data_IF_343953807409
#
_entry.id   IF_343953807409
#
_cell.length_a   1.000
_cell.length_b   1.000
_cell.length_c   1.000
_cell.angle_alpha   90.00
_cell.angle_beta   90.00
_cell.angle_gamma   90.00
#
_symmetry.space_group_name_H-M   'P 1'
#
loop_
_entity.id
_entity.type
_entity.pdbx_description
1 polymer ?
#
# COMPACT_ATOMS: atom_id res chain seq x y z
N UNK A 1 -56.66 14.41 26.53
CA UNK A 1 -56.78 15.30 26.03
C UNK A 1 -55.48 16.26 25.62
N UNK A 2 -54.75 15.70 26.19
CA UNK A 2 -53.20 15.71 26.33
C UNK A 2 -52.21 15.32 25.10
N UNK A 3 -52.50 14.10 24.49
CA UNK A 3 -51.48 13.50 23.25
C UNK A 3 -51.54 14.70 22.23
N UNK A 4 -52.53 15.47 22.36
CA UNK A 4 -52.16 16.76 20.90
C UNK A 4 -51.74 17.12 20.92
N UNK A 5 -51.11 18.06 22.58
CA UNK A 5 -50.96 19.55 22.71
C UNK A 5 -48.98 18.64 22.73
N UNK A 6 -48.49 17.64 23.15
CA UNK A 6 -47.66 16.56 23.26
C UNK A 6 -46.72 16.50 21.92
N UNK A 7 -47.75 16.14 21.25
CA UNK A 7 -46.93 16.15 19.06
C UNK A 7 -46.94 17.10 18.72
N UNK A 8 -48.07 18.33 19.43
CA UNK A 8 -47.37 19.90 18.88
C UNK A 8 -46.37 20.43 19.19
N UNK A 9 -45.89 20.22 20.56
CA UNK A 9 -44.77 20.75 21.16
C UNK A 9 -43.42 20.27 20.70
N UNK A 10 -43.70 18.67 20.01
CA UNK A 10 -42.29 17.92 19.59
C UNK A 10 -42.32 18.59 18.18
N UNK A 11 -43.62 18.91 17.71
CA UNK A 11 -42.98 19.28 16.11
C UNK A 11 -42.50 20.72 16.29
N UNK A 12 -42.94 21.81 17.05
CA UNK A 12 -42.66 22.60 17.46
C UNK A 12 -40.99 22.67 17.36
N UNK A 13 -40.45 21.91 18.56
CA UNK A 13 -39.42 21.75 19.12
C UNK A 13 -38.15 21.72 17.37
N UNK A 14 -38.67 20.28 17.09
CA UNK A 14 -38.44 19.65 15.97
C UNK A 14 -38.11 21.46 14.38
N UNK A 15 -39.05 22.20 14.07
CA UNK A 15 -39.30 23.12 13.66
C UNK A 15 -37.78 24.55 13.89
N UNK A 16 -37.80 24.32 15.32
CA UNK A 16 -36.75 25.07 16.09
C UNK A 16 -35.73 24.69 15.81
N UNK A 17 -35.15 23.06 16.18
CA UNK A 17 -33.67 22.95 15.76
C UNK A 17 -33.73 23.02 14.04
N UNK A 18 -34.27 22.71 12.99
CA UNK A 18 -34.46 23.05 11.61
C UNK A 18 -33.98 24.29 11.51
N UNK A 19 -34.90 25.40 12.10
CA UNK A 19 -34.40 26.91 12.08
C UNK A 19 -32.95 27.33 12.39
N UNK A 20 -33.01 26.72 13.59
CA UNK A 20 -31.22 26.79 13.91
C UNK A 20 -30.19 25.99 12.97
N UNK A 21 -30.13 25.08 12.21
CA UNK A 21 -29.68 24.76 11.44
C UNK A 21 -29.47 25.45 10.16
N UNK A 22 -30.36 26.09 9.56
CA UNK A 22 -30.24 26.82 8.47
C UNK A 22 -30.03 28.13 8.94
N UNK A 23 -29.79 28.87 10.09
CA UNK A 23 -28.92 29.92 10.44
C UNK A 23 -27.82 29.77 10.25
N UNK A 24 -27.39 28.60 10.88
CA UNK A 24 -25.76 28.41 10.58
C UNK A 24 -25.11 28.12 9.67
N UNK A 25 -26.05 27.55 8.99
CA UNK A 25 -25.83 27.02 7.38
C UNK A 25 -25.78 28.76 6.41
N UNK A 26 -26.66 29.38 7.02
CA UNK A 26 -26.37 30.76 5.82
C UNK A 26 -24.92 31.81 6.80
N UNK A 27 -24.92 31.54 7.94
CA UNK A 27 -23.61 32.30 8.33
C UNK A 27 -22.03 31.77 8.20
N UNK A 28 -22.36 30.18 7.61
CA UNK A 28 -21.38 29.62 7.12
C UNK A 28 -20.84 29.88 5.77
N UNK A 29 -22.18 29.68 4.70
CA UNK A 29 -22.06 30.48 3.55
C UNK A 29 -21.63 31.88 3.53
N UNK A 30 -21.68 32.66 4.10
CA UNK A 30 -21.86 34.25 4.24
C UNK A 30 -19.80 34.09 4.26
N UNK A 31 -19.18 33.22 5.48
CA UNK A 31 -17.85 32.99 5.46
C UNK A 31 -16.85 32.20 4.32
N UNK A 32 -17.90 31.17 3.53
CA UNK A 32 -16.87 30.87 2.86
C UNK A 32 -16.74 31.44 1.47
N UNK A 33 -17.64 32.30 1.19
CA UNK A 33 -17.82 33.44 -0.09
C UNK A 33 -16.31 34.43 0.35
N UNK A 34 -15.80 34.55 0.61
CA UNK A 34 -14.73 35.84 0.69
C UNK A 34 -13.48 35.56 0.42
N UNK A 35 -13.22 33.80 0.64
CA UNK A 35 -11.12 33.69 -0.06
C UNK A 35 -11.44 32.82 -0.73
N UNK A 36 -10.75 32.95 -1.93
CA UNK A 36 -10.38 32.05 -3.17
C UNK A 36 -10.37 32.24 -4.40
N UNK A 37 -10.00 33.66 -4.79
CA UNK A 37 -9.31 33.72 -6.47
C UNK A 37 -8.34 33.57 -6.05
N UNK A 38 -8.15 32.26 -7.06
CA UNK A 38 -6.88 31.30 -7.27
C UNK A 38 -6.66 29.98 -6.39
N UNK A 39 -7.48 28.49 -7.77
CA UNK A 39 -6.99 27.74 -8.27
C UNK A 39 -7.53 27.25 -9.31
N UNK A 40 -7.25 26.98 -10.01
CA UNK A 40 -7.70 25.45 -11.13
C UNK A 40 -9.10 25.08 -11.24
N UNK A 41 -9.63 24.57 -12.74
CA UNK A 41 -10.26 24.33 -12.99
C UNK A 41 -10.65 22.80 -12.70
N UNK A 42 -9.80 22.24 -11.67
CA UNK A 42 -11.14 20.95 -11.30
C UNK A 42 -12.01 21.13 -10.61
N UNK A 43 -12.67 19.93 -11.94
CA UNK A 43 -14.45 20.68 -11.12
C UNK A 43 -14.06 19.58 -9.83
N UNK A 44 -14.25 20.33 -8.95
CA UNK A 44 -14.35 20.39 -7.31
C UNK A 44 -15.80 19.77 -7.11
N UNK A 45 -15.35 18.10 -7.19
CA UNK A 45 -16.30 17.23 -6.87
C UNK A 45 -17.29 17.62 -5.38
N UNK A 46 -18.60 18.54 -5.54
CA UNK A 46 -18.79 18.57 -4.05
C UNK A 46 -19.32 17.57 -3.79
N UNK A 47 -19.14 16.47 -3.17
CA UNK A 47 -20.12 15.97 -2.05
C UNK A 47 -20.87 16.47 -1.26
N UNK A 48 -22.34 15.37 -1.98
CA UNK A 48 -23.24 16.57 -1.45
C UNK A 48 -23.84 16.00 0.10
N UNK A 49 -23.44 14.67 0.67
CA UNK A 49 -23.61 14.16 1.98
C UNK A 49 -22.60 13.25 2.57
N UNK A 50 -21.05 13.46 1.98
CA UNK A 50 -19.84 12.81 2.59
C UNK A 50 -18.74 13.93 2.49
N UNK A 51 -18.00 14.11 3.56
CA UNK A 51 -16.55 14.73 3.83
C UNK A 51 -15.60 13.83 3.57
N UNK A 52 -15.05 13.64 2.40
CA UNK A 52 -13.42 12.65 2.11
C UNK A 52 -12.50 12.77 3.04
N UNK A 53 -12.23 14.17 3.46
CA UNK A 53 -11.41 14.29 4.87
C UNK A 53 -11.50 13.94 6.10
N UNK A 54 -12.62 13.63 6.17
CA UNK A 54 -13.11 12.80 7.69
C UNK A 54 -13.71 12.14 7.59
N UNK A 55 -14.08 11.34 6.37
CA UNK A 55 -14.45 9.87 5.62
C UNK A 55 -15.93 9.82 6.78
N UNK A 56 -16.46 10.90 6.55
CA UNK A 56 -17.76 10.93 7.87
C UNK A 56 -18.73 11.74 6.82
N UNK A 57 -20.25 10.95 7.12
CA UNK A 57 -21.70 11.66 6.50
C UNK A 57 -21.63 13.19 7.14
N UNK A 58 -22.01 14.08 6.01
CA UNK A 58 -22.14 15.53 6.44
C UNK A 58 -23.38 15.78 7.58
N UNK A 59 -24.14 15.41 7.22
CA UNK A 59 -25.97 15.57 7.69
C UNK A 59 -26.64 14.28 8.16
N UNK A 60 -27.12 13.91 9.29
CA UNK A 60 -27.61 13.69 9.90
C UNK A 60 -27.85 11.70 9.65
N UNK A 61 -26.95 11.36 8.91
CA UNK A 61 -26.38 9.82 9.09
C UNK A 61 -24.99 9.68 10.28
N UNK A 62 -25.60 8.90 11.24
CA UNK A 62 -24.58 9.22 12.68
C UNK A 62 -23.61 8.18 12.32
N UNK A 63 -23.37 7.07 11.01
CA UNK A 63 -23.04 6.01 10.76
C UNK A 63 -21.96 6.32 9.52
N UNK A 64 -21.01 6.35 9.03
CA UNK A 64 -20.16 6.35 7.78
C UNK A 64 -20.61 5.01 6.92
N UNK A 65 -21.06 5.34 5.67
CA UNK A 65 -21.61 4.08 4.67
C UNK A 65 -20.56 2.68 4.78
N UNK A 66 -19.37 2.90 5.23
CA UNK A 66 -18.08 1.77 5.03
C UNK A 66 -18.83 0.73 6.63
N UNK A 67 -19.18 1.38 7.73
CA UNK A 67 -19.64 0.58 8.92
C UNK A 67 -19.81 -0.68 8.23
N UNK A 68 -19.35 -1.97 8.83
CA UNK A 68 -20.13 -3.33 8.47
C UNK A 68 -19.23 -4.00 7.25
N UNK A 69 -19.00 -3.26 6.07
CA UNK A 69 -18.16 -3.54 5.17
C UNK A 69 -16.66 -4.24 5.19
N UNK A 70 -15.91 -4.97 4.57
CA UNK A 70 -14.56 -5.35 4.34
C UNK A 70 -14.25 -4.47 3.25
N UNK A 71 -13.38 -3.25 3.49
CA UNK A 71 -13.38 -2.60 2.51
C UNK A 71 -11.76 -2.75 2.37
N UNK A 72 -10.67 -2.39 0.75
CA UNK A 72 -9.52 -2.59 0.41
C UNK A 72 -8.68 -1.74 1.32
N UNK A 73 -9.70 -0.69 1.92
CA UNK A 73 -8.72 0.31 2.91
C UNK A 73 -8.42 0.37 4.22
N UNK A 74 -9.17 -1.11 4.38
CA UNK A 74 -9.48 -1.68 6.13
C UNK A 74 -8.38 -2.79 6.23
N UNK A 75 -8.51 -3.67 4.77
CA UNK A 75 -7.76 -4.92 5.00
C UNK A 75 -6.10 -4.44 4.49
N UNK A 76 -5.64 -3.12 4.07
CA UNK A 76 -4.68 -2.50 4.04
C UNK A 76 -3.99 -1.99 4.88
N UNK A 77 -4.92 -1.23 6.15
CA UNK A 77 -4.59 -0.57 7.34
C UNK A 77 -3.98 -1.78 8.19
N UNK A 78 -4.74 -2.83 8.58
CA UNK A 78 -4.97 -4.42 9.27
C UNK A 78 -3.18 -4.74 8.89
N UNK A 79 -3.27 -5.01 7.46
CA UNK A 79 -1.55 -5.22 6.81
C UNK A 79 -0.74 -4.71 7.75
N UNK A 80 -0.87 -3.31 7.63
CA UNK A 80 0.53 -1.94 7.75
C UNK A 80 0.36 -2.74 9.18
N UNK A 81 -0.67 -2.50 10.22
CA UNK A 81 -0.68 -2.73 11.49
C UNK A 81 -0.02 -4.03 11.81
N UNK A 82 -0.31 -5.39 10.85
CA UNK A 82 0.15 -6.64 11.38
C UNK A 82 1.90 -6.76 11.06
N UNK A 83 2.13 -6.18 9.81
CA UNK A 83 3.46 -5.56 9.34
C UNK A 83 4.45 -5.05 10.73
N UNK A 84 3.85 -3.79 10.93
CA UNK A 84 4.26 -3.24 12.13
C UNK A 84 4.87 -3.99 13.62
N UNK A 85 3.74 -4.46 13.72
CA UNK A 85 3.72 -5.86 14.97
C UNK A 85 4.83 -6.56 14.72
N UNK A 86 4.82 -7.33 13.51
CA UNK A 86 5.90 -7.97 13.09
C UNK A 86 7.59 -7.31 13.43
N UNK A 87 7.24 -6.04 12.96
CA UNK A 87 8.75 -5.79 12.42
C UNK A 87 9.14 -5.40 14.01
N UNK A 88 8.47 -5.14 14.66
CA UNK A 88 8.72 -4.34 16.46
C UNK A 88 8.74 -5.54 17.60
N UNK A 89 7.91 -6.84 16.94
CA UNK A 89 8.32 -7.90 17.70
C UNK A 89 9.85 -8.41 17.43
N UNK A 90 10.16 -8.60 16.04
CA UNK A 90 11.32 -8.69 15.41
C UNK A 90 12.59 -8.03 15.74
N UNK A 91 12.43 -6.03 16.26
CA UNK A 91 13.33 -5.93 17.07
C UNK A 91 13.40 -5.86 18.34
N UNK A 92 12.42 -6.39 18.96
CA UNK A 92 12.83 -6.86 20.56
C UNK A 92 13.14 -8.08 20.52
N UNK A 93 13.46 -8.76 19.94
CA UNK A 93 14.11 -10.36 19.71
C UNK A 93 15.75 -9.55 20.22
N UNK A 94 16.28 -9.98 20.79
CA UNK A 94 17.83 -9.32 20.95
C UNK A 94 18.80 -10.17 20.22
N UNK A 95 19.78 -10.05 19.84
CA UNK A 95 20.71 -10.51 18.25
C UNK A 95 20.80 -11.68 18.81
N UNK A 96 19.98 -12.47 18.79
CA UNK A 96 20.21 -14.01 18.79
C UNK A 96 20.64 -15.18 18.02
N UNK A 97 22.24 -15.42 18.50
CA UNK A 97 22.93 -15.96 17.20
C UNK A 97 22.94 -15.88 15.86
N UNK A 98 23.45 -14.99 15.01
CA UNK A 98 22.86 -15.03 13.49
C UNK A 98 21.82 -16.42 12.78
N UNK A 99 21.17 -16.24 13.43
CA UNK A 99 20.31 -17.38 13.16
C UNK A 99 20.77 -17.62 11.04
N UNK A 100 21.68 -18.45 10.64
CA UNK A 100 22.07 -18.61 9.09
C UNK A 100 21.39 -19.12 8.37
N UNK A 101 20.02 -19.78 9.15
CA UNK A 101 19.02 -20.53 8.12
C UNK A 101 18.06 -19.61 7.66
N UNK A 102 17.64 -18.53 8.78
CA UNK A 102 16.64 -17.46 8.54
C UNK A 102 17.24 -16.43 7.41
N UNK A 103 18.35 -15.91 7.66
CA UNK A 103 19.24 -15.23 6.86
C UNK A 103 19.81 -15.66 5.50
N UNK A 104 19.21 -17.19 5.42
CA UNK A 104 19.78 -17.77 3.85
C UNK A 104 18.67 -17.05 2.98
N UNK A 105 19.27 -16.93 2.32
CA UNK A 105 18.18 -15.88 0.47
C UNK A 105 17.14 -17.40 0.68
N UNK A 106 16.20 -16.76 0.06
CA UNK A 106 14.99 -17.89 -0.29
C UNK A 106 15.63 -18.69 -1.38
N UNK A 107 14.65 -19.61 -2.00
CA UNK A 107 14.77 -20.64 -3.13
C UNK A 107 14.20 -19.23 -4.13
N UNK A 108 14.46 -18.74 -5.10
CA UNK A 108 13.90 -18.51 -6.13
C UNK A 108 12.49 -19.12 -6.51
N UNK A 109 11.40 -18.37 -6.38
CA UNK A 109 10.25 -18.71 -7.17
C UNK A 109 10.46 -19.38 -8.44
N UNK A 110 9.75 -19.99 -8.83
CA UNK A 110 9.82 -20.43 -10.10
C UNK A 110 9.32 -18.90 -11.34
N UNK A 111 8.72 -18.33 -10.85
CA UNK A 111 8.67 -16.93 -11.73
C UNK A 111 10.27 -15.99 -11.82
N UNK A 112 10.74 -16.51 -10.92
CA UNK A 112 12.15 -15.34 -10.57
C UNK A 112 12.80 -16.02 -11.39
N UNK A 113 12.66 -17.57 -11.60
CA UNK A 113 13.75 -18.29 -12.71
C UNK A 113 13.72 -17.73 -13.89
N UNK A 114 12.65 -17.48 -14.12
CA UNK A 114 11.99 -17.50 -15.45
C UNK A 114 12.10 -16.02 -15.75
N UNK A 115 12.01 -15.21 -15.34
CA UNK A 115 12.46 -13.57 -15.47
C UNK A 115 13.87 -13.49 -15.47
N UNK A 116 14.79 -14.00 -14.69
CA UNK A 116 16.10 -14.05 -14.74
C UNK A 116 16.50 -14.96 -16.02
N UNK A 117 16.23 -15.79 -16.44
CA UNK A 117 16.65 -16.56 -17.59
C UNK A 117 16.09 -15.66 -18.45
N UNK A 118 14.97 -14.98 -18.98
CA UNK A 118 15.12 -13.96 -19.80
C UNK A 118 16.00 -13.27 -20.18
N UNK A 119 16.23 -12.72 -18.98
CA UNK A 119 17.20 -11.64 -19.23
C UNK A 119 18.83 -11.90 -19.17
N UNK A 120 19.17 -13.11 -18.95
CA UNK A 120 20.48 -13.68 -18.96
C UNK A 120 20.83 -14.51 -20.37
N UNK A 121 20.00 -14.41 -21.58
CA UNK A 121 19.86 -15.06 -22.56
C UNK A 121 21.31 -14.58 -23.17
N UNK A 122 21.07 -13.19 -23.29
CA UNK A 122 22.41 -12.32 -24.15
C UNK A 122 23.89 -13.04 -23.40
N UNK A 123 23.70 -12.97 -22.16
CA UNK A 123 24.77 -13.18 -21.43
C UNK A 123 25.51 -14.63 -21.86
N UNK A 124 24.44 -15.61 -21.55
CA UNK A 124 24.65 -16.91 -21.68
C UNK A 124 25.40 -17.57 -22.96
N UNK A 125 25.60 -16.98 -24.11
CA UNK A 125 25.90 -16.99 -25.40
C UNK A 125 27.58 -16.62 -25.52
N UNK A 126 27.50 -15.73 -24.85
CA UNK A 126 29.37 -15.23 -24.27
C UNK A 126 30.21 -16.45 -23.12
N UNK A 127 28.98 -16.62 -22.13
CA UNK A 127 29.79 -17.33 -20.70
C UNK A 127 29.76 -18.88 -21.63
N UNK A 128 29.30 -19.49 -22.81
CA UNK A 128 29.24 -20.77 -23.21
C UNK A 128 30.87 -20.44 -24.10
N UNK A 129 31.07 -19.28 -25.09
CA UNK A 129 32.39 -18.91 -25.45
C UNK A 129 33.20 -19.63 -24.64
N UNK A 130 33.24 -18.64 -23.74
CA UNK A 130 34.22 -18.16 -22.81
C UNK A 130 34.53 -19.73 -21.69
N UNK A 131 33.45 -20.57 -21.49
CA UNK A 131 33.75 -22.20 -21.14
C UNK A 131 34.29 -22.88 -22.35
N UNK A 132 33.99 -23.08 -23.68
CA UNK A 132 35.07 -23.60 -24.46
C UNK A 132 35.97 -23.01 -24.89
N UNK A 133 36.31 -21.68 -24.39
CA UNK A 133 37.86 -21.17 -24.47
C UNK A 133 39.02 -21.68 -23.45
N UNK A 134 38.24 -21.74 -22.28
CA UNK A 134 38.94 -22.28 -20.63
C UNK A 134 39.11 -23.73 -20.89
N UNK A 135 38.04 -24.62 -21.46
CA UNK A 135 38.38 -25.86 -21.65
C UNK A 135 39.23 -26.29 -22.74
N UNK A 136 39.64 -25.39 -23.95
CA UNK A 136 40.25 -25.70 -24.82
C UNK A 136 42.07 -25.30 -24.45
N UNK A 137 42.34 -24.32 -23.50
CA UNK A 137 42.89 -24.06 -22.94
C UNK A 137 43.52 -24.81 -21.77
N UNK A 138 42.69 -25.64 -20.93
CA UNK A 138 43.10 -26.50 -20.01
C UNK A 138 43.61 -27.53 -20.60
N UNK A 139 42.90 -28.09 -21.65
CA UNK A 139 43.43 -29.55 -22.62
C UNK A 139 44.67 -29.44 -23.55
N UNK A 140 45.01 -27.95 -23.73
CA UNK A 140 46.46 -27.65 -24.28
C UNK A 140 47.36 -27.75 -23.22
N UNK A 141 47.05 -26.82 -21.96
CA UNK A 141 48.26 -27.27 -20.81
C UNK A 141 48.24 -28.56 -20.72
N UNK A 142 47.69 -29.24 -20.33
CA UNK A 142 47.44 -31.20 -19.58
C UNK A 142 48.30 -31.39 -20.60
N UNK A 143 48.39 -31.44 -22.07
CA UNK A 143 48.93 -32.17 -23.23
C UNK A 143 50.58 -31.38 -22.91
N UNK A 144 50.56 -30.18 -23.07
CA UNK A 144 51.94 -29.63 -22.83
C UNK A 144 52.75 -30.51 -21.97
N UNK A 145 52.15 -30.78 -21.06
CA UNK A 145 52.99 -30.98 -18.97
C UNK A 145 53.30 -32.43 -19.50
N UNK A 146 52.29 -33.28 -20.30
CA UNK A 146 51.93 -34.30 -20.30
C UNK A 146 53.42 -34.97 -21.78
N UNK A 147 53.83 -34.47 -22.69
CA UNK A 147 54.82 -33.60 -23.29
C UNK A 147 56.34 -33.73 -22.75
N UNK A 148 56.22 -32.69 -22.29
CA UNK A 148 57.38 -32.33 -20.93
C UNK A 148 58.00 -33.75 -19.66
N UNK A 149 56.88 -34.29 -18.94
CA UNK A 149 56.78 -35.52 -18.74
C UNK A 149 57.48 -36.69 -19.57
N UNK A 150 57.37 -36.63 -20.50
CA UNK A 150 57.88 -37.51 -21.59
C UNK A 150 59.28 -37.45 -22.18
N UNK A 151 59.59 -36.14 -21.92
CA UNK A 151 60.59 -35.56 -22.61
C UNK A 151 61.67 -35.35 -21.24
N UNK A 152 61.71 -35.76 -20.30
CA UNK A 152 62.48 -35.86 -19.15
C UNK A 152 62.86 -37.63 -19.30
#
# INVERSE_FOLDING_TARGET
>A
MSTFNEASESRKQRLAELRRINQLQREQQNHEGNDNENETNSSVLKFRNYDPVTQAPKMGFVEPPTIGEETVEKVAANIEEETQKVLEEQQAIPEEELDLTSLRPKKATWDLERDLKERMTALETATQNAKAYYIRQTIEERKKQASQEQAV
#
